data_IF_286544566522
#
_entry.id   IF_286544566522
#
_cell.length_a   1.000
_cell.length_b   1.000
_cell.length_c   1.000
_cell.angle_alpha   90.00
_cell.angle_beta   90.00
_cell.angle_gamma   90.00
#
_symmetry.space_group_name_H-M   'P 1'
#
loop_
_entity.id
_entity.type
_entity.pdbx_description
1 polymer ?
#
# COMPACT_ATOMS: atom_id res chain seq x y z
N UNK A 1 11.20 -10.19 0.21
CA UNK A 1 11.70 -9.44 -0.13
C UNK A 1 12.91 -9.33 0.28
N UNK A 2 13.92 -9.18 -0.68
CA UNK A 2 15.92 -9.71 0.01
C UNK A 2 16.21 -8.40 -0.51
N UNK A 3 16.98 -7.52 0.12
CA UNK A 3 17.06 -6.20 0.09
C UNK A 3 16.45 -4.74 0.58
N UNK A 4 15.53 -5.06 0.70
CA UNK A 4 14.94 -3.75 1.43
C UNK A 4 14.89 -3.94 3.11
N UNK A 5 15.05 -2.44 3.53
CA UNK A 5 15.11 -1.94 4.83
C UNK A 5 13.57 -2.43 5.68
N UNK A 6 14.54 -2.65 6.77
CA UNK A 6 13.60 -3.35 7.59
C UNK A 6 11.91 -2.81 8.21
N UNK A 7 12.56 -1.09 8.18
CA UNK A 7 11.41 -0.79 8.15
C UNK A 7 10.13 -0.23 7.11
N UNK A 8 10.66 -0.43 5.68
CA UNK A 8 9.62 -0.66 4.85
C UNK A 8 8.85 -1.51 4.55
N UNK A 9 9.52 -3.28 5.27
CA UNK A 9 8.79 -4.41 5.09
C UNK A 9 7.61 -4.39 6.26
N UNK A 10 7.83 -3.79 6.94
CA UNK A 10 6.72 -3.05 8.21
C UNK A 10 5.75 -2.27 7.53
N UNK A 11 6.32 -1.49 6.88
CA UNK A 11 4.94 -0.71 6.11
C UNK A 11 4.53 -1.34 5.36
N UNK A 12 4.71 -2.39 4.52
CA UNK A 12 4.22 -3.52 4.09
C UNK A 12 3.31 -3.95 4.55
N UNK A 13 3.87 -4.35 5.61
CA UNK A 13 3.01 -5.71 6.61
C UNK A 13 1.91 -4.68 7.32
N UNK A 14 2.01 -3.75 7.49
CA UNK A 14 1.15 -2.49 8.13
C UNK A 14 0.14 -2.16 6.87
N UNK A 15 0.63 -2.10 5.85
CA UNK A 15 -0.82 -1.78 4.82
C UNK A 15 -1.25 -3.06 4.12
N UNK A 16 -0.80 -3.92 4.64
CA UNK A 16 -1.84 -5.19 4.70
C UNK A 16 -1.06 -6.39 3.74
N UNK A 17 -0.04 -5.81 2.73
CA UNK A 17 0.16 -6.74 1.74
C UNK A 17 1.45 -7.67 2.23
N UNK A 18 1.11 -9.14 2.64
CA UNK A 18 1.85 -10.39 3.02
C UNK A 18 2.27 -10.92 1.43
N UNK A 19 2.19 -11.34 0.76
CA UNK A 19 2.08 -11.81 -0.66
C UNK A 19 2.46 -11.29 -1.65
N UNK A 20 3.52 -11.50 -2.89
CA UNK A 20 3.29 -10.62 -3.91
C UNK A 20 2.26 -11.11 -4.56
N UNK A 21 2.07 -9.61 -5.40
CA UNK A 21 1.09 -9.75 -6.16
C UNK A 21 -0.61 -9.48 -5.76
N UNK A 22 -0.36 -9.15 -4.45
CA UNK A 22 -1.48 -9.45 -3.88
C UNK A 22 -2.18 -7.12 -3.38
N UNK A 23 -3.40 -7.30 -3.51
CA UNK A 23 -3.90 -6.24 -3.49
C UNK A 23 -4.76 -6.14 -2.36
N UNK A 24 -5.31 -4.59 -2.17
CA UNK A 24 -5.62 -4.15 -0.88
C UNK A 24 -6.16 -2.88 -1.25
N UNK A 25 -7.72 -2.80 -0.34
CA UNK A 25 -7.97 -1.32 -0.43
C UNK A 25 -7.87 -0.94 0.71
N UNK A 26 -7.62 0.68 0.80
CA UNK A 26 -7.24 1.21 1.98
C UNK A 26 -8.06 2.61 1.62
N UNK A 27 -8.72 3.11 3.30
CA UNK A 27 -8.59 4.48 2.76
C UNK A 27 -8.02 5.31 1.98
N UNK A 28 -8.15 6.47 1.57
CA UNK A 28 -7.21 7.59 1.32
C UNK A 28 -7.60 8.49 3.02
N UNK A 29 -6.34 8.53 3.08
CA UNK A 29 -6.17 9.75 4.31
C UNK A 29 -4.56 9.36 4.28
N UNK A 30 -4.06 10.77 5.07
CA UNK A 30 -2.73 10.95 5.16
C UNK A 30 -1.30 10.94 5.41
N UNK A 31 -1.97 9.57 6.53
CA UNK A 31 -1.14 8.65 6.78
C UNK A 31 -0.87 7.17 6.12
N UNK A 32 -2.31 7.05 5.56
CA UNK A 32 -1.93 6.17 4.29
C UNK A 32 -1.21 6.62 2.88
N UNK A 33 -1.44 7.93 2.71
CA UNK A 33 -0.37 8.55 1.78
C UNK A 33 0.95 8.63 2.35
N UNK A 34 1.65 8.74 3.44
CA UNK A 34 2.53 9.18 3.96
C UNK A 34 3.26 7.61 3.67
N UNK A 35 2.72 6.72 4.31
CA UNK A 35 3.44 4.98 4.01
C UNK A 35 3.37 4.43 2.66
N UNK A 36 2.59 4.66 1.59
CA UNK A 36 2.42 4.73 0.46
C UNK A 36 4.25 5.36 -0.68
N UNK A 37 3.89 6.73 0.21
CA UNK A 37 5.12 7.72 -0.52
C UNK A 37 6.79 6.85 0.17
N UNK A 38 7.12 6.27 0.73
CA UNK A 38 8.13 5.58 1.47
C UNK A 38 8.23 4.38 0.87
N UNK A 39 7.12 3.59 -0.15
CA UNK A 39 7.21 1.83 -0.35
C UNK A 39 6.93 2.45 -1.87
N UNK A 40 6.68 3.64 -2.37
CA UNK A 40 6.44 3.92 -3.62
C UNK A 40 6.85 3.17 -4.91
N UNK A 41 8.26 2.47 -4.34
CA UNK A 41 8.72 1.68 -5.51
C UNK A 41 8.69 -0.01 -5.34
N UNK A 42 7.55 -0.43 -4.49
CA UNK A 42 7.67 -1.60 -4.21
C UNK A 42 6.14 -1.99 -4.57
N UNK A 43 5.09 -0.90 -4.69
CA UNK A 43 3.75 -1.29 -4.71
C UNK A 43 3.14 -0.38 -6.16
N UNK A 44 2.20 -0.79 -6.76
CA UNK A 44 1.57 -0.44 -7.21
C UNK A 44 -0.04 0.10 -6.88
N UNK A 45 -0.53 1.83 -7.05
CA UNK A 45 -1.49 2.37 -6.20
C UNK A 45 -2.40 2.68 -7.84
N UNK A 46 -3.64 2.29 -7.11
CA UNK A 46 -4.70 3.06 -8.55
C UNK A 46 -6.03 3.36 -7.35
N UNK A 47 -6.49 4.28 -8.08
CA UNK A 47 -7.81 4.55 -7.05
C UNK A 47 -9.04 3.82 -7.68
N UNK A 48 -9.60 3.37 -6.54
CA UNK A 48 -11.08 2.10 -7.41
C UNK A 48 -12.07 3.72 -7.15
N UNK A 49 -12.79 4.23 -8.04
CA UNK A 49 -13.94 4.68 -8.40
C UNK A 49 -15.08 3.68 -7.86
N UNK A 50 -15.06 3.49 -6.44
CA UNK A 50 -16.62 3.28 -6.11
C UNK A 50 -17.91 4.17 -6.47
N UNK A 51 -17.86 3.46 -7.91
CA UNK A 51 -19.20 3.86 -8.63
C UNK A 51 -20.41 3.54 -7.68
N UNK A 52 -20.55 3.18 -6.59
CA UNK A 52 -22.27 2.70 -5.67
C UNK A 52 -22.30 3.76 -4.80
N UNK A 53 -22.66 4.78 -5.67
CA UNK A 53 -23.64 5.95 -4.54
C UNK A 53 -24.86 6.57 -5.85
N UNK A 54 -25.70 5.68 -6.03
CA UNK A 54 -26.73 6.24 -7.38
C UNK A 54 -28.07 5.45 -6.60
#
# INVERSE_FOLDING_TARGET
MIGQSKDQKDTIHALGLRKLHQSVTRPDNPSVRGMLFKVRHLVEVAEILNDEEA
#
